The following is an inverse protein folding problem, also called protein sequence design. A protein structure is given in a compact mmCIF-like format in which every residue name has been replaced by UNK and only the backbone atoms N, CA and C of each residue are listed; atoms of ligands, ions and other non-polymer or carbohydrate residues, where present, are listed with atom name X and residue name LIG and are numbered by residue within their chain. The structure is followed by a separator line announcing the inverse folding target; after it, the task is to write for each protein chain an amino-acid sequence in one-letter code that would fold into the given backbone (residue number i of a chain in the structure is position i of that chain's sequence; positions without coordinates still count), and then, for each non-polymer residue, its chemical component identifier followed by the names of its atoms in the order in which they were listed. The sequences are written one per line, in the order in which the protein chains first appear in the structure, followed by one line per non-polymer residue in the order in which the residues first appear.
data_IF_250534993727
#
_entry.id   IF_250534993727
#
_cell.length_a   1.000
_cell.length_b   1.000
_cell.length_c   1.000
_cell.angle_alpha   90.00
_cell.angle_beta   90.00
_cell.angle_gamma   90.00
#
_symmetry.space_group_name_H-M   'P 1'
#
loop_
_entity.id
_entity.type
_entity.pdbx_description
1 polymer ?
#
# COMPACT_ATOMS: atom_id res chain seq x y z
N UNK A 1 2.08 -48.61 -14.07
CA UNK A 1 2.11 -47.62 -14.55
C UNK A 1 1.16 -46.71 -14.21
N UNK A 2 0.15 -46.75 -13.93
CA UNK A 2 -1.12 -45.73 -14.10
C UNK A 2 -1.25 -45.01 -12.21
N UNK A 3 -1.09 -45.82 -11.43
CA UNK A 3 -0.81 -44.94 -10.18
C UNK A 3 0.62 -44.26 -9.53
N UNK A 4 2.03 -44.55 -10.62
CA UNK A 4 3.29 -43.76 -10.53
C UNK A 4 2.56 -42.46 -11.23
N UNK A 5 1.69 -42.07 -12.05
CA UNK A 5 1.33 -41.26 -12.61
C UNK A 5 0.65 -40.50 -12.02
N UNK A 6 -0.43 -41.00 -11.01
CA UNK A 6 -1.10 -39.88 -10.41
C UNK A 6 -0.59 -39.18 -9.32
N UNK A 7 0.73 -39.89 -8.82
CA UNK A 7 1.65 -39.53 -7.54
C UNK A 7 2.60 -37.98 -8.10
N UNK A 8 3.10 -38.55 -9.78
CA UNK A 8 3.66 -37.55 -10.17
C UNK A 8 2.29 -36.11 -10.71
N UNK A 9 1.53 -36.46 -10.75
CA UNK A 9 0.52 -35.48 -10.88
C UNK A 9 0.19 -34.60 -9.87
N UNK A 10 0.06 -35.09 -8.70
CA UNK A 10 0.04 -34.75 -6.53
C UNK A 10 1.11 -33.88 -6.62
N UNK A 11 1.99 -34.35 -7.03
CA UNK A 11 3.48 -33.44 -6.45
C UNK A 11 3.29 -32.27 -7.52
N UNK A 12 2.84 -32.27 -8.95
CA UNK A 12 2.95 -30.81 -9.30
C UNK A 12 1.96 -29.51 -8.64
N UNK A 13 0.91 -30.01 -8.24
CA UNK A 13 -0.20 -29.19 -7.72
C UNK A 13 0.49 -28.16 -6.51
N UNK A 14 1.66 -28.94 -5.67
CA UNK A 14 2.36 -28.69 -4.50
C UNK A 14 2.96 -27.13 -4.88
N UNK A 15 3.94 -27.06 -6.23
CA UNK A 15 4.35 -26.44 -6.44
C UNK A 15 3.86 -24.77 -6.96
N UNK A 16 2.42 -24.68 -7.30
CA UNK A 16 1.67 -23.62 -7.64
C UNK A 16 1.31 -22.80 -6.45
N UNK A 17 2.15 -22.07 -5.50
CA UNK A 17 2.01 -21.04 -4.61
C UNK A 17 2.28 -20.19 -5.83
N UNK A 18 1.38 -19.57 -6.11
CA UNK A 18 0.95 -18.41 -7.16
C UNK A 18 1.55 -17.13 -5.80
N UNK A 19 2.26 -15.78 -6.01
CA UNK A 19 2.73 -14.97 -4.99
C UNK A 19 1.64 -14.35 -5.25
N UNK A 20 0.36 -13.74 -4.50
CA UNK A 20 -0.81 -12.84 -4.32
C UNK A 20 -0.45 -11.82 -5.07
N UNK A 21 -1.01 -11.02 -6.02
CA UNK A 21 -0.88 -9.58 -6.32
C UNK A 21 -1.05 -8.75 -5.43
N UNK A 22 -1.29 -8.97 -4.28
CA UNK A 22 -1.04 -7.94 -3.08
C UNK A 22 -0.24 -7.94 -2.46
N UNK A 23 0.63 -9.17 -1.87
CA UNK A 23 1.24 -9.03 -1.16
C UNK A 23 2.81 -8.59 -2.06
N UNK A 24 2.75 -8.54 -3.66
CA UNK A 24 4.11 -7.49 -4.02
C UNK A 24 3.45 -6.10 -3.98
N UNK A 25 2.00 -6.00 -4.03
CA UNK A 25 1.48 -4.39 -3.46
C UNK A 25 1.60 -4.11 -1.86
N UNK A 26 2.39 -5.02 -0.94
CA UNK A 26 2.26 -4.83 0.09
C UNK A 26 3.60 -4.32 0.41
N UNK A 27 4.53 -5.43 0.13
CA UNK A 27 5.71 -5.49 -0.69
C UNK A 27 6.56 -3.88 -0.35
N UNK A 28 5.82 -3.32 -1.69
CA UNK A 28 6.04 -2.11 -2.22
C UNK A 28 5.31 -1.00 -1.14
N UNK A 29 4.38 -1.14 -0.72
CA UNK A 29 3.86 0.34 0.11
C UNK A 29 4.93 0.15 1.65
N UNK A 30 5.36 -0.79 2.51
CA UNK A 30 5.27 -1.09 3.55
C UNK A 30 7.57 -0.86 3.46
N UNK A 31 7.56 -0.69 1.91
CA UNK A 31 9.23 -0.24 1.17
C UNK A 31 8.93 1.34 1.51
N UNK A 32 7.86 1.57 0.62
CA UNK A 32 7.66 3.37 0.66
C UNK A 32 8.24 3.57 1.59
N UNK A 33 6.91 3.47 2.86
CA UNK A 33 7.03 3.95 4.03
C UNK A 33 7.89 3.64 5.10
N UNK A 34 8.77 2.83 4.57
CA UNK A 34 9.74 2.50 5.48
C UNK A 34 11.06 3.58 5.18
N UNK A 35 10.63 4.40 3.96
CA UNK A 35 11.72 5.53 3.53
C UNK A 35 10.87 6.71 3.75
N UNK A 36 9.55 6.68 4.43
CA UNK A 36 9.15 7.37 5.24
C UNK A 36 9.58 7.85 7.11
N UNK A 37 9.77 9.22 7.14
CA UNK A 37 9.76 9.45 8.57
C UNK A 37 8.64 10.32 8.79
N UNK A 38 8.45 9.60 9.70
CA UNK A 38 6.39 10.17 10.28
C UNK A 38 7.01 10.16 11.89
N UNK A 39 6.46 10.97 12.38
CA UNK A 39 6.90 11.35 13.84
C UNK A 39 6.33 11.09 15.21
N UNK A 40 5.64 9.89 14.48
CA UNK A 40 4.71 9.09 15.47
C UNK A 40 4.98 7.42 15.43
N UNK A 41 4.53 6.56 16.00
CA UNK A 41 4.51 4.99 15.39
C UNK A 41 3.07 4.75 14.86
N UNK A 42 3.90 4.27 13.18
CA UNK A 42 3.09 3.70 12.56
C UNK A 42 2.21 2.79 12.30
N UNK A 43 1.01 3.01 12.56
CA UNK A 43 -0.52 2.27 12.55
C UNK A 43 -1.11 2.30 11.22
N UNK A 44 -1.34 1.33 10.78
CA UNK A 44 -2.17 1.24 9.46
C UNK A 44 -3.55 0.70 9.63
N UNK A 45 -4.31 1.33 8.48
CA UNK A 45 -5.74 0.79 8.33
C UNK A 45 -5.97 1.16 7.23
N UNK A 46 -7.17 0.23 6.34
CA UNK A 46 -7.15 -0.07 5.04
C UNK A 46 -8.50 -0.26 4.51
N UNK A 47 -9.38 0.37 3.91
CA UNK A 47 -10.22 -0.35 3.24
C UNK A 47 -10.28 -1.01 2.34
N UNK A 48 -8.92 -2.15 2.03
CA UNK A 48 -9.02 -3.08 1.44
C UNK A 48 -8.16 -4.01 2.49
N UNK A 49 -9.19 -5.40 2.62
CA UNK A 49 -8.91 -6.24 3.93
C UNK A 49 -7.98 -7.10 3.31
N UNK A 50 -7.43 -7.35 2.05
CA UNK A 50 -6.64 -8.31 1.62
C UNK A 50 -5.30 -7.66 1.94
N UNK A 51 -5.30 -6.40 1.36
CA UNK A 51 -3.92 -5.33 2.20
C UNK A 51 -3.80 -5.39 3.63
N UNK A 52 -4.84 -5.09 4.87
CA UNK A 52 -4.84 -5.39 5.47
C UNK A 52 -4.36 -6.89 6.25
N UNK A 53 -4.94 -8.06 5.84
CA UNK A 53 -4.29 -8.75 6.45
C UNK A 53 -3.01 -9.68 5.89
N UNK A 54 -2.46 -9.11 4.73
CA UNK A 54 -0.96 -9.12 3.91
C UNK A 54 -0.29 -8.08 5.09
N UNK A 55 -0.22 -7.26 5.13
CA UNK A 55 0.49 -6.22 6.04
C UNK A 55 0.56 -6.87 7.71
N UNK A 56 -0.54 -7.22 8.16
CA UNK A 56 -0.65 -7.99 9.80
C UNK A 56 0.28 -9.41 9.22
N UNK A 57 0.51 -10.06 8.36
CA UNK A 57 1.24 -11.27 8.46
C UNK A 57 2.47 -10.88 8.07
N UNK A 58 3.16 -9.74 7.59
CA UNK A 58 4.21 -9.09 7.20
C UNK A 58 4.99 -8.79 9.05
N UNK A 59 4.23 -8.37 9.44
CA UNK A 59 4.32 -7.92 11.01
C UNK A 59 5.38 -6.38 10.96
N UNK A 60 5.08 -6.05 10.09
CA UNK A 60 6.22 -4.86 10.22
C UNK A 60 5.83 -3.82 10.49
N UNK A 61 4.28 -3.62 10.85
CA UNK A 61 3.64 -2.56 11.08
C UNK A 61 2.32 -2.65 11.82
N UNK A 62 1.94 -1.95 13.20
CA UNK A 62 0.85 -2.19 13.86
C UNK A 62 -0.55 -1.77 12.73
N UNK A 63 -1.15 -2.98 12.39
CA UNK A 63 -2.50 -2.77 11.80
C UNK A 63 -3.69 -2.61 12.78
N UNK A 64 -4.52 -1.53 12.92
CA UNK A 64 -5.81 -1.36 13.55
C UNK A 64 -7.04 -1.08 12.74
N UNK A 65 -8.21 -1.44 13.65
CA UNK A 65 -9.34 -1.95 13.06
C UNK A 65 -10.55 -0.54 12.74
N UNK A 66 -9.72 0.55 13.23
CA UNK A 66 -10.52 1.37 12.45
C UNK A 66 -10.21 3.05 12.29
N UNK A 67 -10.01 3.86 11.17
CA UNK A 67 -9.55 5.03 10.28
C UNK A 67 -8.82 5.72 11.48
N UNK A 68 -9.55 5.59 12.01
CA UNK A 68 -9.70 6.99 13.56
C UNK A 68 -8.55 6.55 14.45
N UNK A 69 -8.30 5.54 14.75
CA UNK A 69 -6.81 4.89 15.32
C UNK A 69 -5.35 4.95 14.35
N UNK A 70 -5.67 4.75 13.19
CA UNK A 70 -4.50 5.00 12.44
C UNK A 70 -3.64 6.49 12.17
N UNK A 71 -2.64 6.13 11.85
CA UNK A 71 -1.64 7.22 11.59
C UNK A 71 -2.02 7.28 10.35
N UNK A 72 -1.87 5.85 9.32
CA UNK A 72 -1.90 5.99 8.10
C UNK A 72 -2.70 5.27 7.39
N UNK A 73 -3.59 5.65 6.28
CA UNK A 73 -4.64 5.05 5.83
C UNK A 73 -3.97 4.76 4.67
N UNK A 74 -3.87 3.21 4.28
CA UNK A 74 -3.77 2.63 2.47
C UNK A 74 -5.36 2.95 2.05
N UNK A 75 -5.61 3.64 1.14
CA UNK A 75 -7.15 3.96 0.57
C UNK A 75 -6.95 3.49 -0.72
N UNK A 76 -8.58 2.46 -1.16
CA UNK A 76 -8.41 2.03 -2.56
C UNK A 76 -9.30 2.61 -3.16
N UNK A 77 -10.82 2.82 -2.11
CA UNK A 77 -11.82 3.32 -2.46
C UNK A 77 -12.14 4.76 -1.75
N UNK A 78 -12.14 6.39 -2.68
CA UNK A 78 -12.79 7.06 -1.56
C UNK A 78 -14.16 7.28 -0.97
N UNK A 79 -14.70 6.50 -1.33
CA UNK A 79 -16.12 6.15 -0.65
C UNK A 79 -16.27 5.35 1.11
N UNK A 80 -15.15 5.24 1.27
CA UNK A 80 -14.84 4.21 2.06
C UNK A 80 -14.15 5.20 3.45
N UNK A 81 -13.92 6.29 2.71
CA UNK A 81 -12.91 7.36 3.83
C UNK A 81 -13.77 8.09 5.00
N UNK A 82 -14.00 7.77 5.71
CA UNK A 82 -15.20 8.48 7.03
C UNK A 82 -14.69 9.65 7.40
N UNK A 83 -15.33 10.87 7.15
CA UNK A 83 -15.21 12.75 7.77
C UNK A 83 -14.03 12.63 8.67
N UNK A 84 -13.82 11.72 9.53
CA UNK A 84 -13.72 11.61 11.06
C UNK A 84 -11.82 11.61 10.71
N UNK A 85 -11.64 10.83 9.55
CA UNK A 85 -10.09 10.39 9.07
C UNK A 85 -9.72 11.10 8.19
N UNK A 86 -10.02 12.27 7.66
CA UNK A 86 -10.05 13.26 6.62
C UNK A 86 -8.30 13.64 7.14
N UNK A 87 -7.71 13.65 8.16
CA UNK A 87 -6.72 14.94 8.99
C UNK A 87 -5.77 13.19 8.99
N UNK A 88 -5.57 12.50 8.43
CA UNK A 88 -4.54 11.40 8.39
C UNK A 88 -3.42 11.06 7.42
N UNK A 89 -2.81 10.86 7.78
CA UNK A 89 -2.13 10.25 6.30
C UNK A 89 -2.91 10.03 5.68
N UNK A 90 -2.51 9.65 4.35
CA UNK A 90 -3.72 8.92 3.15
C UNK A 90 -2.38 8.49 2.37
N UNK A 91 -2.51 7.25 2.02
CA UNK A 91 -1.88 6.89 0.57
C UNK A 91 -2.73 5.86 -0.29
N UNK A 92 -3.19 6.48 -1.63
CA UNK A 92 -3.55 5.62 -2.11
C UNK A 92 -3.58 4.85 -2.83
N UNK A 93 -4.54 3.93 -3.66
CA UNK A 93 -3.93 2.72 -4.27
C UNK A 93 -4.75 2.84 -6.14
N UNK A 94 -4.65 4.17 -6.35
CA UNK A 94 -5.14 4.48 -7.59
C UNK A 94 -4.51 5.82 -7.77
N UNK A 95 -4.02 6.85 -8.73
CA UNK A 95 -3.96 7.74 -9.39
C UNK A 95 -4.86 8.91 -9.54
N UNK A 96 -6.57 8.57 -9.98
CA UNK A 96 -7.15 9.49 -9.90
C UNK A 96 -7.48 10.20 -8.26
N UNK A 97 -7.12 9.15 -7.18
CA UNK A 97 -7.34 9.62 -5.69
C UNK A 97 -6.81 10.74 -5.64
N UNK A 98 -5.47 11.03 -6.31
CA UNK A 98 -4.70 12.16 -5.87
C UNK A 98 -5.56 13.08 -5.82
N UNK A 99 -6.48 12.94 -7.05
CA UNK A 99 -6.89 14.39 -6.96
C UNK A 99 -8.60 14.78 -6.40
N UNK A 100 -8.93 13.45 -6.41
CA UNK A 100 -10.49 13.24 -5.58
C UNK A 100 -10.16 13.44 -4.01
N UNK A 101 -8.67 12.99 -3.51
CA UNK A 101 -8.12 13.27 -1.96
C UNK A 101 -7.12 13.71 -1.48
N UNK A 102 -7.31 15.72 -1.90
CA UNK A 102 -6.09 16.48 -1.85
C UNK A 102 -5.22 16.00 -0.37
N UNK A 103 -5.54 15.59 0.58
CA UNK A 103 -4.56 15.10 1.83
C UNK A 103 -3.85 13.64 1.39
N UNK A 104 -4.37 13.34 0.46
CA UNK A 104 -3.43 12.16 -0.02
C UNK A 104 -1.69 11.94 -0.48
N UNK A 105 -0.70 11.91 0.04
CA UNK A 105 0.63 12.37 -0.01
C UNK A 105 1.02 11.31 -0.81
N UNK A 106 0.74 10.02 -1.49
CA UNK A 106 1.45 9.84 -2.27
C UNK A 106 0.39 8.49 -3.04
N UNK A 107 0.88 7.99 -4.45
CA UNK A 107 -0.18 6.56 -4.95
C UNK A 107 0.82 5.66 -5.16
N UNK A 108 0.06 4.03 -4.97
CA UNK A 108 0.94 3.29 -6.19
C UNK A 108 -0.46 2.65 -7.12
N UNK A 109 -0.25 2.21 -8.28
CA UNK A 109 -1.26 2.04 -8.98
C UNK A 109 -0.50 1.19 -9.96
N UNK A 110 -0.87 0.47 -10.50
CA UNK A 110 -0.51 -0.56 -11.38
C UNK A 110 -1.02 0.20 -13.29
N UNK A 111 0.23 0.60 -14.31
CA UNK A 111 -0.21 0.70 -15.50
C UNK A 111 0.69 -0.02 -16.34
N UNK A 112 -0.09 -1.01 -17.47
CA UNK A 112 0.92 -1.72 -18.18
C UNK A 112 1.26 -2.92 -17.48
N UNK A 113 0.95 -3.45 -16.46
CA UNK A 113 1.34 -4.86 -15.59
C UNK A 113 2.32 -4.27 -15.03
N UNK A 114 2.82 -2.92 -14.56
CA UNK A 114 3.89 -2.49 -13.69
C UNK A 114 3.57 -1.42 -12.66
N UNK A 115 4.00 -1.62 -11.31
CA UNK A 115 3.97 -0.80 -10.34
C UNK A 115 4.51 0.71 -10.76
N UNK A 116 3.69 1.95 -10.75
CA UNK A 116 3.90 3.24 -10.63
C UNK A 116 3.48 3.83 -9.28
N UNK A 117 4.42 4.30 -8.91
CA UNK A 117 4.67 5.34 -7.47
C UNK A 117 4.45 6.93 -7.80
N UNK A 118 4.06 7.37 -6.86
CA UNK A 118 4.02 9.04 -7.03
C UNK A 118 3.87 9.22 -5.89
N UNK A 119 5.04 10.52 -5.80
CA UNK A 119 4.71 11.13 -4.02
C UNK A 119 4.46 12.63 -4.27
N UNK A 120 3.55 13.04 -3.94
CA UNK A 120 3.13 14.31 -4.06
C UNK A 120 3.96 15.13 -2.86
N UNK A 121 4.84 16.35 -3.74
CA UNK A 121 6.57 16.79 -2.46
C UNK A 121 5.47 18.02 -1.73
N UNK A 122 4.81 18.60 -2.34
CA UNK A 122 3.94 19.82 -1.56
C UNK A 122 3.66 19.02 -0.17
N UNK A 123 2.61 18.07 -0.59
CA UNK A 123 1.87 17.17 0.18
C UNK A 123 2.26 16.74 1.16
N UNK A 124 3.71 15.86 1.55
CA UNK A 124 4.38 15.48 2.03
C UNK A 124 5.25 16.47 3.18
N UNK A 125 5.70 17.45 2.08
CA UNK A 125 5.99 18.45 2.96
C UNK A 125 4.86 19.06 4.18
N UNK A 126 4.03 19.83 3.19
CA UNK A 126 2.87 20.35 4.55
C UNK A 126 2.16 18.95 5.59
N UNK A 127 2.25 18.04 5.32
CA UNK A 127 2.00 17.21 6.39
C UNK A 127 3.39 16.49 7.13
N UNK A 128 4.37 16.69 7.19
CA UNK A 128 5.88 16.78 7.65
C UNK A 128 6.23 15.63 7.60
N UNK A 129 5.82 15.15 6.70
CA UNK A 129 6.86 13.58 6.23
C UNK A 129 7.87 13.77 5.45
N UNK A 130 8.79 13.29 6.36
CA UNK A 130 10.06 13.36 5.58
C UNK A 130 10.71 12.11 4.29
N UNK A 131 10.97 11.96 3.51
CA UNK A 131 11.70 11.09 2.82
C UNK A 131 13.05 10.79 2.73
N UNK A 132 13.25 9.56 2.30
CA UNK A 132 14.56 9.32 2.40
C UNK A 132 15.05 9.92 0.63
N UNK A 133 16.17 9.51 0.13
CA UNK A 133 17.10 10.05 -0.91
C UNK A 133 16.63 8.92 -2.24
N UNK A 134 15.97 7.67 -1.60
CA UNK A 134 15.40 6.46 -2.07
C UNK A 134 14.34 6.53 -3.01
N UNK A 135 13.50 7.88 -2.30
CA UNK A 135 12.23 8.36 -2.49
C UNK A 135 12.22 9.17 -3.87
N UNK A 136 13.33 10.03 -3.86
CA UNK A 136 13.62 11.30 -5.11
C UNK A 136 13.14 11.26 -6.18
N UNK A 137 13.37 9.87 -7.14
CA UNK A 137 12.98 9.19 -8.13
C UNK A 137 11.23 9.44 -8.63
N UNK A 138 10.44 9.39 -7.60
CA UNK A 138 9.21 9.39 -7.37
C UNK A 138 7.96 10.42 -6.84
N UNK A 139 9.01 11.87 -6.76
CA UNK A 139 9.17 12.96 -6.22
C UNK A 139 8.01 13.86 -7.61
N UNK A 140 7.38 14.25 -6.99
CA UNK A 140 6.55 14.65 -8.33
C UNK A 140 5.53 16.14 -7.71
N UNK A 141 5.88 17.46 -8.54
CA UNK A 141 5.43 18.91 -7.79
C UNK A 141 3.71 19.44 -8.08
N UNK A 142 3.24 18.22 -8.81
CA UNK A 142 1.86 17.97 -8.62
C UNK A 142 1.40 16.78 -9.56
N UNK A 143 0.04 17.14 -9.80
CA UNK A 143 -0.48 15.89 -10.56
C UNK A 143 -0.71 16.30 -11.61
N UNK A 144 -0.32 15.42 -12.51
CA UNK A 144 -0.58 15.69 -14.03
C UNK A 144 -1.60 15.09 -14.79
#
# INVERSE_FOLDING_TARGET
MKLLLIYFLSALLLFAQEESPQHNKVLIIEKILGECSITQEVKIWSDNQEILLEVKEHNNYKVVQSCEDATIIILENKDNLKKACSNKHIFVLNYELLSDIPQSFGALFWKKGRPNIVIIEPRIKKQSIKTSKNLEPYLEKKIW
#
